data_IF_323071023695
#
_entry.id   IF_323071023695
#
_cell.length_a   1.000
_cell.length_b   1.000
_cell.length_c   1.000
_cell.angle_alpha   90.00
_cell.angle_beta   90.00
_cell.angle_gamma   90.00
#
_symmetry.space_group_name_H-M   'P 1'
#
loop_
_entity.id
_entity.type
_entity.pdbx_description
1 polymer ?
#
# COMPACT_ATOMS: atom_id res chain seq x y z
N UNK A 1 -38.84 10.32 -27.50
CA UNK A 1 -38.21 10.20 -26.03
C UNK A 1 -36.40 9.86 -26.54
N UNK A 2 -35.82 11.52 -26.01
CA UNK A 2 -34.09 10.94 -25.97
C UNK A 2 -34.06 10.87 -24.68
N UNK A 3 -32.96 10.00 -24.60
CA UNK A 3 -32.04 9.05 -23.85
C UNK A 3 -31.51 10.64 -22.40
N UNK A 4 -32.30 10.39 -21.61
CA UNK A 4 -32.24 11.15 -20.79
C UNK A 4 -30.13 11.34 -20.21
N UNK A 5 -29.54 11.79 -21.15
CA UNK A 5 -27.98 11.73 -20.81
C UNK A 5 -27.71 11.98 -19.48
N UNK A 6 -27.54 10.78 -18.76
CA UNK A 6 -26.54 10.87 -17.41
C UNK A 6 -25.19 11.65 -17.34
N UNK A 7 -24.85 12.60 -16.74
CA UNK A 7 -23.59 13.31 -16.73
C UNK A 7 -22.90 13.09 -15.78
N UNK A 8 -22.05 12.39 -15.81
CA UNK A 8 -21.04 11.94 -15.03
C UNK A 8 -21.47 10.99 -13.66
N UNK A 9 -22.79 10.21 -14.17
CA UNK A 9 -23.94 9.37 -13.63
C UNK A 9 -24.01 8.20 -14.75
N UNK A 10 -24.43 6.84 -13.96
CA UNK A 10 -24.87 6.12 -14.87
C UNK A 10 -25.86 4.95 -13.85
N UNK A 11 -26.62 4.21 -14.53
CA UNK A 11 -27.48 3.19 -14.04
C UNK A 11 -28.90 4.04 -14.10
N UNK A 12 -29.82 3.08 -14.29
CA UNK A 12 -31.35 3.32 -13.62
C UNK A 12 -31.64 4.60 -13.03
N UNK A 13 -32.15 6.10 -13.21
CA UNK A 13 -32.32 7.16 -12.76
C UNK A 13 -31.23 8.12 -12.83
N UNK A 14 -29.78 7.65 -13.03
CA UNK A 14 -28.79 8.28 -13.05
C UNK A 14 -28.00 8.42 -11.60
N UNK A 15 -28.48 6.60 -10.34
CA UNK A 15 -28.14 7.04 -9.06
C UNK A 15 -26.64 6.60 -9.23
N UNK A 16 -26.23 5.56 -10.04
CA UNK A 16 -24.48 5.45 -9.88
C UNK A 16 -23.64 6.62 -10.50
N UNK A 17 -22.45 6.77 -9.74
CA UNK A 17 -21.32 7.85 -10.09
C UNK A 17 -20.07 7.23 -11.01
N UNK A 18 -20.13 8.14 -11.50
CA UNK A 18 -18.38 7.72 -12.42
C UNK A 18 -17.77 8.00 -11.48
N UNK A 19 -16.15 7.26 -11.45
CA UNK A 19 -15.35 7.32 -11.39
C UNK A 19 -14.35 7.26 -11.87
N UNK A 20 -14.23 8.31 -12.81
CA UNK A 20 -13.27 8.17 -14.34
C UNK A 20 -12.20 9.57 -14.35
N UNK A 21 -11.25 8.87 -15.07
CA UNK A 21 -9.69 10.29 -15.08
C UNK A 21 -9.05 10.19 -16.43
N UNK A 22 -8.68 10.94 -16.70
CA UNK A 22 -8.64 12.62 -16.63
C UNK A 22 -9.88 13.40 -16.77
N UNK A 23 -10.66 13.01 -17.37
CA UNK A 23 -12.53 13.05 -17.43
C UNK A 23 -13.28 12.27 -16.92
N UNK A 24 -13.73 12.65 -15.82
CA UNK A 24 -15.27 11.96 -14.94
C UNK A 24 -15.88 11.85 -16.23
N UNK A 25 -16.16 10.76 -17.44
CA UNK A 25 -16.87 10.23 -18.01
C UNK A 25 -17.46 9.13 -18.55
N UNK A 26 -18.27 7.96 -17.65
CA UNK A 26 -18.52 6.91 -18.10
C UNK A 26 -19.74 6.43 -18.96
N UNK A 27 -20.30 5.41 -19.22
CA UNK A 27 -21.33 4.80 -20.14
C UNK A 27 -22.17 4.83 -18.82
N UNK A 28 -23.22 5.84 -19.52
CA UNK A 28 -24.49 5.92 -18.66
C UNK A 28 -25.27 4.40 -18.03
N UNK A 29 -24.57 3.37 -19.14
CA UNK A 29 -25.63 1.83 -18.96
C UNK A 29 -25.12 1.26 -17.89
N UNK A 30 -23.73 1.26 -17.69
CA UNK A 30 -22.85 0.16 -16.92
C UNK A 30 -21.92 0.83 -16.35
N UNK A 31 -21.28 1.88 -16.10
CA UNK A 31 -20.83 2.68 -15.46
C UNK A 31 -18.87 2.89 -15.89
N UNK A 32 -18.54 1.83 -16.90
CA UNK A 32 -17.74 2.03 -17.00
C UNK A 32 -17.23 2.56 -18.16
N UNK A 33 -15.34 3.12 -18.06
CA UNK A 33 -15.31 4.78 -18.63
C UNK A 33 -14.93 4.60 -19.64
N UNK A 34 -15.30 5.39 -20.39
CA UNK A 34 -15.09 5.48 -21.96
C UNK A 34 -13.58 5.99 -22.22
N UNK A 35 -12.76 5.64 -23.06
CA UNK A 35 -11.34 5.40 -23.64
C UNK A 35 -11.44 6.67 -24.07
N UNK A 36 -10.56 7.60 -23.72
CA UNK A 36 -8.83 7.26 -22.86
C UNK A 36 -9.16 7.29 -21.36
N UNK A 37 -10.09 7.94 -20.83
CA UNK A 37 -10.40 7.61 -19.38
C UNK A 37 -10.16 6.19 -19.04
N UNK A 38 -9.84 6.27 -17.66
CA UNK A 38 -9.87 4.88 -16.70
C UNK A 38 -10.34 5.77 -15.24
N UNK A 39 -10.04 4.35 -14.69
CA UNK A 39 -10.31 4.67 -13.04
C UNK A 39 -9.62 5.34 -12.28
N UNK A 40 -9.88 6.29 -11.55
CA UNK A 40 -9.11 7.33 -10.39
C UNK A 40 -8.40 6.07 -9.79
N UNK A 41 -7.19 6.57 -9.22
CA UNK A 41 -6.11 5.45 -8.91
C UNK A 41 -6.60 4.87 -7.51
N UNK A 42 -7.85 5.70 -6.73
CA UNK A 42 -8.66 4.77 -5.77
C UNK A 42 -9.59 3.75 -5.65
N UNK A 43 -10.05 3.50 -7.44
CA UNK A 43 -10.68 3.03 -7.64
C UNK A 43 -10.36 2.10 -8.55
N UNK A 44 -11.48 0.51 -8.61
CA UNK A 44 -10.81 -0.01 -9.54
C UNK A 44 -11.96 -0.98 -9.96
N UNK A 45 -11.80 -2.30 -10.63
CA UNK A 45 -12.87 -3.29 -11.64
C UNK A 45 -13.97 -2.31 -12.56
N UNK A 46 -14.27 -2.95 -13.42
CA UNK A 46 -14.90 -2.75 -14.64
C UNK A 46 -15.85 -1.57 -15.11
N UNK A 47 -16.39 -1.13 -13.51
CA UNK A 47 -17.07 0.24 -13.68
C UNK A 47 -16.40 1.21 -12.58
N UNK A 48 -15.06 0.89 -12.28
CA UNK A 48 -14.49 1.77 -11.05
C UNK A 48 -15.38 2.01 -10.01
N UNK A 49 -16.41 1.01 -9.44
CA UNK A 49 -17.30 1.28 -8.02
C UNK A 49 -16.34 0.53 -6.83
N UNK A 50 -15.39 -0.84 -7.32
CA UNK A 50 -14.28 -0.94 -6.28
C UNK A 50 -13.29 -0.04 -5.67
N UNK A 51 -13.18 0.13 -4.38
CA UNK A 51 -12.71 1.19 -3.56
C UNK A 51 -11.53 0.72 -3.38
N UNK A 52 -9.92 0.55 -3.61
CA UNK A 52 -8.66 -0.18 -3.82
C UNK A 52 -7.97 0.39 -2.03
N UNK A 53 -8.12 -0.92 -1.24
CA UNK A 53 -7.57 -0.39 -0.15
C UNK A 53 -6.08 0.24 0.21
N UNK A 54 -6.18 0.88 1.11
CA UNK A 54 -5.03 1.70 1.49
C UNK A 54 -4.89 1.78 3.07
N UNK A 55 -3.40 1.22 3.14
CA UNK A 55 -2.77 1.94 4.76
C UNK A 55 -2.67 3.42 4.98
N UNK A 56 -3.47 4.16 5.79
CA UNK A 56 -2.99 4.97 6.21
C UNK A 56 -1.91 5.68 6.50
N UNK A 57 -1.47 4.99 7.30
CA UNK A 57 -0.47 5.19 8.58
C UNK A 57 1.19 4.51 7.50
N UNK A 58 1.94 5.05 7.87
CA UNK A 58 3.34 4.63 6.95
C UNK A 58 3.80 3.59 7.75
N UNK A 59 4.64 2.44 7.76
CA UNK A 59 5.69 1.50 8.26
C UNK A 59 6.19 2.16 9.38
N UNK A 60 6.90 1.61 10.17
CA UNK A 60 7.87 1.89 11.45
C UNK A 60 8.79 0.95 11.27
N UNK A 61 10.10 1.55 11.20
CA UNK A 61 11.40 0.90 10.58
C UNK A 61 12.20 0.88 11.97
N UNK A 62 12.66 -0.52 12.42
CA UNK A 62 13.54 0.13 13.62
C UNK A 62 15.00 -0.85 12.91
N UNK A 63 15.98 -0.34 13.77
CA UNK A 63 17.28 -1.02 13.04
C UNK A 63 17.60 -1.65 13.95
N UNK A 64 18.04 -3.20 14.08
CA UNK A 64 19.26 -3.42 15.02
C UNK A 64 20.25 -3.81 14.38
N UNK A 65 21.40 -3.29 14.63
CA UNK A 65 22.84 -4.00 13.93
C UNK A 65 22.64 -3.83 12.95
N UNK A 66 22.89 -4.68 11.73
CA UNK A 66 22.64 -4.55 10.34
C UNK A 66 20.97 -5.09 10.00
N UNK A 67 20.12 -5.23 10.80
CA UNK A 67 18.93 -6.06 10.36
C UNK A 67 18.08 -5.01 10.71
N UNK A 68 16.97 -4.43 9.32
CA UNK A 68 15.99 -3.71 9.08
C UNK A 68 14.85 -4.49 9.70
N UNK A 69 14.06 -3.94 10.76
CA UNK A 69 12.74 -4.65 11.36
C UNK A 69 11.37 -3.19 11.18
N UNK A 70 10.46 -3.97 9.85
CA UNK A 70 9.54 -3.26 9.61
C UNK A 70 8.32 -3.65 10.28
N UNK A 71 7.46 -2.74 10.34
CA UNK A 71 5.99 -3.08 11.48
C UNK A 71 5.04 -2.22 10.80
N UNK A 72 3.89 -3.05 10.59
CA UNK A 72 2.22 -1.74 9.89
C UNK A 72 1.04 -2.68 10.81
N UNK A 73 0.29 -1.85 11.29
CA UNK A 73 -1.14 -2.18 11.28
C UNK A 73 -1.72 -2.87 9.86
N UNK A 74 -2.22 -3.99 10.04
CA UNK A 74 -3.30 -4.90 8.85
C UNK A 74 -4.27 -3.87 9.21
N UNK A 75 -5.70 -4.37 8.10
CA UNK A 75 -6.70 -3.58 8.20
C UNK A 75 -7.32 -4.20 9.50
N UNK A 76 -8.47 -3.58 10.31
CA UNK A 76 -9.18 -4.16 10.90
C UNK A 76 -10.55 -3.99 10.10
N UNK A 77 -11.12 -5.04 10.38
CA UNK A 77 -12.62 -5.91 9.69
C UNK A 77 -13.52 -4.08 9.97
N UNK A 78 -13.47 -2.87 10.65
CA UNK A 78 -14.39 -1.88 11.15
C UNK A 78 -14.55 -0.97 9.66
N UNK A 79 -15.99 -1.70 9.54
CA UNK A 79 -17.22 -0.69 8.76
C UNK A 79 -17.34 -1.40 7.31
N UNK A 80 -17.80 -2.58 7.13
CA UNK A 80 -18.97 -2.43 6.02
C UNK A 80 -18.72 -3.02 4.06
N UNK A 81 -17.89 -2.58 3.96
CA UNK A 81 -17.35 -2.97 2.55
C UNK A 81 -15.89 -4.15 2.86
N UNK A 82 -16.40 -5.31 3.10
CA UNK A 82 -15.31 -6.61 3.51
C UNK A 82 -14.02 -6.53 2.06
N UNK A 83 -12.84 -5.16 2.20
CA UNK A 83 -12.00 -5.64 1.80
C UNK A 83 -11.27 -6.79 1.98
N UNK A 84 -11.32 -7.69 0.78
CA UNK A 84 -10.77 -8.85 1.39
C UNK A 84 -9.16 -9.20 1.51
N UNK A 85 -8.38 -8.14 2.19
CA UNK A 85 -6.64 -8.54 1.84
C UNK A 85 -6.85 -10.19 2.03
N UNK A 86 -6.00 -10.13 1.36
CA UNK A 86 -5.27 -11.68 1.29
C UNK A 86 -4.10 -11.43 1.00
N UNK A 87 -2.76 -10.60 1.02
CA UNK A 87 -1.58 -10.09 1.00
C UNK A 87 -1.32 -8.73 1.43
N UNK A 88 -0.22 -8.71 1.93
CA UNK A 88 0.43 -7.45 2.00
C UNK A 88 2.09 -7.69 1.52
N UNK A 89 2.33 -6.78 0.29
CA UNK A 89 3.60 -6.87 -0.12
C UNK A 89 4.57 -5.83 0.18
N UNK A 90 5.55 -6.11 0.52
CA UNK A 90 6.69 -4.81 0.98
C UNK A 90 7.64 -4.56 0.12
N UNK A 91 7.48 -3.31 -0.39
CA UNK A 91 8.60 -2.90 -0.61
C UNK A 91 9.48 -2.00 -0.49
N UNK A 92 10.70 -2.00 -1.16
CA UNK A 92 11.97 -1.05 -0.34
C UNK A 92 12.12 -0.40 -1.42
N UNK A 93 12.75 0.81 -0.97
CA UNK A 93 13.42 1.92 -1.68
C UNK A 93 14.69 2.47 -1.41
N UNK A 94 15.79 1.72 -1.96
CA UNK A 94 17.04 1.91 -1.11
C UNK A 94 17.79 3.89 -2.06
N UNK A 95 18.10 4.30 -0.94
CA UNK A 95 18.42 5.94 -1.21
C UNK A 95 19.31 6.66 -2.64
N UNK A 96 19.64 5.38 -3.47
CA UNK A 96 19.75 5.64 -4.71
C UNK A 96 19.34 5.56 -5.96
N UNK A 97 17.94 4.54 -5.50
CA UNK A 97 17.28 4.49 -6.39
C UNK A 97 15.76 5.49 -6.34
N UNK A 98 15.21 5.52 -7.39
CA UNK A 98 14.00 6.54 -7.24
C UNK A 98 12.93 5.51 -7.10
N UNK A 99 13.06 4.61 -7.62
CA UNK A 99 11.69 3.31 -7.57
C UNK A 99 11.79 2.35 -6.34
N UNK A 100 10.63 2.25 -5.94
CA UNK A 100 10.24 1.20 -4.90
C UNK A 100 10.32 -0.30 -5.64
N UNK A 101 10.97 -0.95 -4.94
CA UNK A 101 10.89 -2.63 -5.96
C UNK A 101 10.17 -3.42 -4.70
N UNK A 102 9.38 -4.84 -4.68
CA UNK A 102 9.43 -5.45 -3.86
C UNK A 102 10.04 -6.31 -3.46
N UNK A 103 10.27 -6.62 -1.91
CA UNK A 103 11.30 -7.28 -1.00
C UNK A 103 10.81 -8.46 -0.61
N UNK A 104 9.33 -8.69 -0.23
CA UNK A 104 8.40 -9.42 0.37
C UNK A 104 6.74 -9.52 0.32
N UNK A 105 6.55 -10.34 0.67
CA UNK A 105 5.04 -10.45 0.03
C UNK A 105 4.46 -11.72 1.18
N UNK A 106 3.93 -11.65 2.41
CA UNK A 106 3.53 -11.61 3.15
C UNK A 106 1.65 -11.99 3.57
N UNK A 107 1.48 -12.84 3.77
CA UNK A 107 0.22 -13.48 3.66
C UNK A 107 -0.56 -12.83 4.70
N UNK A 108 -1.93 -12.48 4.92
CA UNK A 108 -2.70 -11.29 5.71
C UNK A 108 -3.62 -12.60 6.65
N UNK A 109 -3.73 -12.69 7.45
CA UNK A 109 -4.45 -13.19 8.77
C UNK A 109 -5.39 -12.70 9.10
N UNK A 110 -7.12 -12.94 9.24
CA UNK A 110 -8.50 -12.28 9.73
C UNK A 110 -8.16 -12.35 11.87
N UNK A 111 -6.64 -12.72 12.06
CA UNK A 111 -6.95 -12.68 13.78
C UNK A 111 -5.11 -11.75 13.96
N UNK A 112 -4.73 -11.24 12.42
CA UNK A 112 -3.64 -10.55 13.03
C UNK A 112 -4.02 -8.95 12.71
N UNK A 113 -3.39 -8.63 13.54
CA UNK A 113 -3.53 -6.89 13.36
C UNK A 113 -2.49 -6.13 13.23
N UNK A 114 -1.34 -6.39 13.84
CA UNK A 114 -0.37 -6.10 13.58
C UNK A 114 0.85 -6.97 13.32
N UNK A 115 1.77 -6.83 11.78
CA UNK A 115 2.62 -7.20 11.49
C UNK A 115 4.01 -6.95 11.54
N UNK A 116 4.90 -8.05 11.41
CA UNK A 116 6.48 -7.70 11.70
C UNK A 116 7.12 -8.59 10.80
N UNK A 117 8.02 -7.80 9.71
CA UNK A 117 8.91 -8.62 9.34
C UNK A 117 10.55 -8.20 9.35
N UNK A 118 11.67 -8.81 9.28
CA UNK A 118 13.23 -8.48 9.82
C UNK A 118 13.90 -8.82 8.09
N UNK A 119 15.10 -8.10 7.93
CA UNK A 119 15.64 -7.92 6.67
C UNK A 119 17.19 -7.82 7.43
N UNK A 120 17.33 -9.05 6.95
CA UNK A 120 19.73 -8.89 7.32
C UNK A 120 19.85 -8.84 6.31
N UNK A 121 20.01 -9.25 5.18
CA UNK A 121 21.22 -8.67 4.03
C UNK A 121 21.28 -7.11 3.54
N UNK A 122 21.02 -6.28 3.93
CA UNK A 122 21.22 -5.18 3.76
C UNK A 122 22.21 -4.23 3.86
N UNK A 123 22.78 -4.02 2.69
CA UNK A 123 23.72 -3.12 2.34
C UNK A 123 24.00 -2.06 3.29
N UNK A 124 25.37 -1.70 4.43
CA UNK A 124 25.94 -1.17 5.20
C UNK A 124 26.00 0.63 4.64
N UNK A 125 25.41 1.52 5.54
CA UNK A 125 25.35 2.76 5.03
C UNK A 125 24.84 2.89 4.29
N UNK A 126 23.24 2.21 3.45
CA UNK A 126 22.12 2.62 3.05
C UNK A 126 21.53 2.90 3.80
N UNK A 127 20.53 4.75 2.99
CA UNK A 127 19.69 5.00 3.49
C UNK A 127 18.42 4.55 2.89
N UNK A 128 17.63 3.50 3.51
CA UNK A 128 16.38 2.59 3.22
C UNK A 128 14.92 3.42 3.61
N UNK A 129 13.88 3.09 2.86
CA UNK A 129 12.54 3.23 2.96
C UNK A 129 11.58 2.07 2.75
N UNK A 130 10.66 2.08 3.36
CA UNK A 130 9.66 0.48 3.32
C UNK A 130 8.09 1.46 3.33
N UNK A 131 7.68 0.44 2.35
CA UNK A 131 5.96 1.08 1.86
C UNK A 131 5.07 -0.45 2.37
N UNK A 132 3.80 -0.41 2.22
CA UNK A 132 3.55 -1.54 2.32
C UNK A 132 2.15 -1.60 1.49
N UNK A 133 2.25 -2.06 0.32
CA UNK A 133 0.87 -2.52 -0.84
C UNK A 133 0.08 -3.60 -0.27
N UNK A 134 -1.33 -3.36 0.27
CA UNK A 134 -2.11 -4.37 0.47
C UNK A 134 -2.48 -4.64 -0.77
N UNK A 135 -2.86 -6.17 -0.58
CA UNK A 135 -3.46 -7.12 -2.04
C UNK A 135 -4.56 -7.62 -1.97
N UNK A 136 -5.97 -7.83 -2.56
CA UNK A 136 -7.31 -8.20 -2.18
C UNK A 136 -7.69 -8.75 -3.49
N UNK A 137 -8.48 -9.62 -2.88
CA UNK A 137 -9.29 -10.01 -4.15
C UNK A 137 -10.60 -9.58 -4.09
N UNK A 138 -10.53 -9.40 -5.66
CA UNK A 138 -11.83 -8.87 -6.66
C UNK A 138 -12.97 -10.50 -6.88
N UNK A 139 -13.90 -10.08 -6.06
CA UNK A 139 -15.05 -11.16 -6.86
C UNK A 139 -15.20 -10.42 -8.45
N UNK A 140 -15.49 -11.59 -9.40
CA UNK A 140 -16.21 -11.24 -10.45
C UNK A 140 -17.69 -11.66 -10.42
N UNK A 141 -17.92 -12.12 -9.37
CA UNK A 141 -19.22 -12.45 -9.35
C UNK A 141 -20.12 -13.74 -10.20
N UNK A 142 -18.84 -14.34 -11.00
CA UNK A 142 -18.95 -15.61 -11.25
C UNK A 142 -18.43 -16.77 -10.36
N UNK A 143 -17.85 -16.48 -9.28
CA UNK A 143 -17.57 -17.66 -8.23
C UNK A 143 -15.66 -17.67 -8.20
N UNK A 144 -15.58 -17.06 -9.76
CA UNK A 144 -13.95 -17.00 -9.63
C UNK A 144 -13.56 -15.37 -9.27
N UNK A 145 -12.25 -14.86 -9.22
CA UNK A 145 -12.02 -13.63 -8.63
C UNK A 145 -10.35 -13.70 -9.31
N UNK A 146 -10.08 -12.79 -9.00
CA UNK A 146 -8.36 -12.17 -9.12
C UNK A 146 -7.63 -11.35 -8.01
N UNK A 147 -6.21 -11.21 -7.44
CA UNK A 147 -5.45 -10.86 -6.65
C UNK A 147 -5.81 -9.13 -7.56
N UNK A 148 -5.49 -7.94 -6.52
CA UNK A 148 -5.34 -6.67 -7.22
C UNK A 148 -4.27 -5.99 -6.23
N UNK A 149 -3.81 -5.21 -6.66
CA UNK A 149 -2.92 -3.97 -5.94
C UNK A 149 -3.96 -3.28 -5.32
N UNK A 150 -4.04 -2.87 -4.05
CA UNK A 150 -4.40 -1.37 -3.24
C UNK A 150 -3.49 -0.62 -3.28
N UNK A 151 -3.58 0.72 -2.98
CA UNK A 151 -2.76 1.68 -3.00
C UNK A 151 -1.69 1.64 -1.92
N UNK A 152 -0.69 2.17 -2.90
CA UNK A 152 0.58 1.92 -1.29
C UNK A 152 0.49 3.02 -0.73
N UNK A 153 0.80 2.40 0.51
CA UNK A 153 1.01 3.60 2.03
C UNK A 153 2.08 4.33 2.05
N UNK A 154 2.35 5.55 2.34
CA UNK A 154 3.01 6.57 3.00
C UNK A 154 4.11 6.11 2.73
N UNK A 155 5.32 6.43 2.32
CA UNK A 155 6.58 5.30 2.38
C UNK A 155 7.16 5.97 4.04
N UNK A 156 7.70 4.85 4.60
CA UNK A 156 8.79 5.05 6.32
C UNK A 156 9.61 6.16 5.88
N UNK A 157 9.84 6.75 7.31
CA UNK A 157 11.01 7.38 7.60
C UNK A 157 12.27 6.70 7.47
N UNK A 158 13.02 7.38 6.36
CA UNK A 158 14.15 6.87 5.67
C UNK A 158 15.17 6.41 7.02
N UNK A 159 15.88 5.31 7.04
CA UNK A 159 16.57 4.92 8.19
C UNK A 159 17.98 4.48 7.54
N UNK A 160 19.22 4.87 8.44
CA UNK A 160 20.45 4.14 8.15
C UNK A 160 20.88 3.18 8.49
N UNK A 161 21.11 2.16 7.98
CA UNK A 161 22.06 1.30 7.88
C UNK A 161 23.52 1.28 9.22
N UNK A 162 23.70 0.70 10.11
CA UNK A 162 25.20 1.00 10.38
C UNK A 162 26.10 0.05 9.79
N UNK A 163 27.21 0.84 9.36
CA UNK A 163 28.57 -0.01 9.10
C UNK A 163 28.74 -0.99 9.98
N UNK A 164 28.81 -2.29 9.61
CA UNK A 164 29.14 -2.84 10.96
C UNK A 164 31.18 -2.66 11.29
N UNK A 165 30.97 -2.04 12.47
CA UNK A 165 32.30 -1.30 12.79
C UNK A 165 32.01 -0.57 14.17
N UNK A 166 32.78 -1.59 15.25
CA UNK A 166 32.37 -1.11 16.56
C UNK A 166 31.42 -0.74 17.38
N UNK A 167 30.88 -1.51 18.42
CA UNK A 167 30.40 -0.56 19.72
C UNK A 167 31.06 0.22 19.67
N UNK A 168 30.67 1.66 19.91
CA UNK A 168 31.57 2.17 20.23
C UNK A 168 30.89 3.19 21.77
N UNK A 169 30.41 2.24 22.56
CA UNK A 169 29.61 2.89 23.67
C UNK A 169 30.81 2.39 24.96
N UNK A 170 32.22 2.55 24.90
CA UNK A 170 32.65 2.49 26.04
C UNK A 170 33.22 3.61 26.47
N UNK A 171 32.46 4.78 26.93
CA UNK A 171 32.52 5.95 27.77
C UNK A 171 34.03 5.62 28.93
N UNK A 172 35.36 5.13 28.57
CA UNK A 172 36.56 5.59 29.39
C UNK A 172 36.42 6.76 29.84
N UNK A 173 35.69 7.37 30.80
CA UNK A 173 36.10 8.67 31.50
C UNK A 173 37.39 8.37 32.60
N UNK A 174 38.53 9.16 31.36
CA UNK A 174 39.42 9.23 32.55
C UNK A 174 39.10 10.41 33.83
N UNK A 175 39.54 9.45 34.82
CA UNK A 175 39.31 10.44 36.21
C UNK A 175 40.53 11.44 36.21
N UNK A 176 40.42 12.34 36.41
CA UNK A 176 41.77 13.47 36.82
C UNK A 176 41.83 13.36 38.29
N UNK A 177 43.20 12.99 38.99
CA UNK A 177 43.32 13.23 40.15
C UNK A 177 44.31 14.69 40.06
N UNK A 178 43.57 15.41 40.85
CA UNK A 178 44.83 16.40 41.37
C UNK A 178 44.21 17.33 42.75
#
# INVERSE_FOLDING_TARGET
MLPFACTRTFGVDCEGRCHCAPINLCLHTNGICEKPNRCVPERTGPSCQIVRPRLIDPPTVKVDCITAIVSWRGFKEENRETLDIRQYRIEIQEGHLDAFVEARTVESHNNVSDYIESFDDRRPDSRIAFRIVPVFFVDTGSGDGYLEDGIPSPPSKHVRIPVNGYISDIDYSPGIFH
#
